data_IF_428864780017
#
_entry.id   IF_428864780017
#
_cell.length_a   1.000
_cell.length_b   1.000
_cell.length_c   1.000
_cell.angle_alpha   90.00
_cell.angle_beta   90.00
_cell.angle_gamma   90.00
#
_symmetry.space_group_name_H-M   'P 1'
#
loop_
_entity.id
_entity.type
_entity.pdbx_description
1 polymer ?
#
# COMPACT_ATOMS: atom_id res chain seq x y z
N UNK A 1 18.54 19.55 14.25
CA UNK A 1 17.92 19.53 15.23
C UNK A 1 17.38 18.16 15.15
N UNK A 2 17.22 17.46 16.02
CA UNK A 2 16.25 16.33 15.96
C UNK A 2 15.02 16.20 16.84
N UNK A 3 13.99 16.93 16.21
CA UNK A 3 12.16 15.91 16.05
C UNK A 3 12.16 14.57 16.60
N UNK A 4 12.39 14.23 17.90
CA UNK A 4 11.99 12.66 18.35
C UNK A 4 10.78 12.77 17.96
N UNK A 5 10.86 11.54 17.01
CA UNK A 5 10.05 11.08 16.63
C UNK A 5 9.12 9.98 17.54
N UNK A 6 7.87 10.76 17.92
CA UNK A 6 6.46 10.40 19.01
C UNK A 6 5.20 9.83 18.05
N UNK A 7 4.27 9.69 18.88
CA UNK A 7 2.77 9.17 18.33
C UNK A 7 2.60 10.21 18.90
N UNK A 8 1.47 10.20 18.08
CA UNK A 8 0.33 11.24 18.00
C UNK A 8 -1.12 10.92 17.79
N UNK A 9 -2.59 10.87 18.55
CA UNK A 9 -3.87 10.97 18.44
C UNK A 9 -4.26 12.14 18.00
N UNK A 10 -4.50 11.93 16.47
CA UNK A 10 -4.88 13.19 15.83
C UNK A 10 -6.66 13.35 15.54
N UNK A 11 -6.92 12.13 15.91
CA UNK A 11 -9.15 12.26 15.66
C UNK A 11 -9.59 11.37 16.89
N UNK A 12 -10.80 11.47 16.92
CA UNK A 12 -12.10 10.62 17.77
C UNK A 12 -12.77 10.59 17.25
N UNK A 13 -13.40 9.13 17.21
CA UNK A 13 -14.36 8.72 16.38
C UNK A 13 -15.07 7.94 17.35
N UNK A 14 -16.61 7.81 16.81
CA UNK A 14 -17.68 7.22 17.63
C UNK A 14 -18.20 6.36 16.55
N UNK A 15 -18.48 5.46 16.94
CA UNK A 15 -18.95 4.14 16.48
C UNK A 15 -20.34 3.73 17.03
N UNK A 16 -21.53 3.86 16.27
CA UNK A 16 -23.22 3.78 16.84
C UNK A 16 -23.71 2.92 15.84
N UNK A 17 -24.67 2.06 16.06
CA UNK A 17 -25.33 0.80 15.46
C UNK A 17 -26.76 1.31 15.32
N UNK A 18 -26.88 1.53 13.83
CA UNK A 18 -28.28 1.84 13.64
C UNK A 18 -29.42 1.18 14.49
N UNK A 19 -29.25 -0.12 14.57
CA UNK A 19 -30.34 -0.89 15.53
C UNK A 19 -29.65 -0.95 16.57
N UNK A 20 -31.25 -0.73 17.35
CA UNK A 20 -30.89 -0.62 18.59
C UNK A 20 -29.99 -1.81 19.62
N UNK A 21 -30.01 -3.02 18.48
CA UNK A 21 -28.87 -3.97 19.21
C UNK A 21 -27.66 -3.43 19.92
N UNK A 22 -27.02 -3.34 20.59
CA UNK A 22 -25.63 -3.24 21.18
C UNK A 22 -24.33 -4.35 20.36
N UNK A 23 -23.19 -3.80 20.24
CA UNK A 23 -22.18 -4.20 19.03
C UNK A 23 -22.04 -6.05 20.12
N UNK A 24 -21.79 -6.90 19.49
CA UNK A 24 -20.60 -8.18 19.63
C UNK A 24 -19.34 -7.19 19.81
N UNK A 25 -18.62 -7.72 20.40
CA UNK A 25 -17.10 -7.40 21.07
C UNK A 25 -15.84 -7.91 20.10
N UNK A 26 -16.43 -8.93 19.51
CA UNK A 26 -15.38 -9.78 18.05
C UNK A 26 -15.57 -8.61 17.20
N UNK A 27 -17.15 -8.48 16.69
CA UNK A 27 -17.47 -7.35 15.54
C UNK A 27 -16.69 -6.26 15.17
N UNK A 28 -16.67 -5.76 16.63
CA UNK A 28 -16.38 -4.26 16.91
C UNK A 28 -14.90 -4.44 16.63
N UNK A 29 -14.27 -5.76 17.26
CA UNK A 29 -12.39 -5.60 16.83
C UNK A 29 -11.85 -5.49 15.74
N UNK A 30 -13.00 -6.68 14.87
CA UNK A 30 -12.95 -7.01 13.42
C UNK A 30 -13.08 -5.41 12.51
N UNK A 31 -13.75 -4.98 13.03
CA UNK A 31 -14.03 -3.93 12.48
C UNK A 31 -12.97 -2.53 12.65
N UNK A 32 -12.63 -2.70 14.08
CA UNK A 32 -11.39 -2.09 14.22
C UNK A 32 -10.16 -2.08 13.50
N UNK A 33 -9.66 -3.50 13.32
CA UNK A 33 -8.62 -3.79 12.44
C UNK A 33 -9.20 -3.75 10.94
N UNK A 34 -10.26 -3.35 10.49
CA UNK A 34 -10.43 -2.86 9.20
C UNK A 34 -10.02 -1.08 8.89
N UNK A 35 -10.84 -0.59 9.59
CA UNK A 35 -9.69 0.96 9.94
C UNK A 35 -8.83 0.95 10.29
N UNK A 36 -7.82 0.31 11.20
CA UNK A 36 -6.45 0.64 10.92
C UNK A 36 -5.67 0.42 9.85
N UNK A 37 -5.90 -1.02 9.13
CA UNK A 37 -5.82 -1.18 7.84
C UNK A 37 -5.75 -0.12 6.63
N UNK A 38 -7.28 0.54 6.81
CA UNK A 38 -7.36 1.64 6.14
C UNK A 38 -6.55 2.66 6.21
N UNK A 39 -6.96 3.01 7.21
CA UNK A 39 -5.82 4.45 7.79
C UNK A 39 -4.34 4.22 7.38
N UNK A 40 -3.81 2.67 7.91
CA UNK A 40 -2.83 2.63 7.52
C UNK A 40 -2.22 2.24 6.24
N UNK A 41 -3.23 2.38 5.38
CA UNK A 41 -2.89 2.39 3.64
C UNK A 41 -2.83 3.77 3.25
N UNK A 42 -3.81 4.63 3.64
CA UNK A 42 -3.77 5.74 3.35
C UNK A 42 -2.54 7.00 3.66
N UNK A 43 -2.35 6.15 4.74
CA UNK A 43 -1.38 7.28 5.62
C UNK A 43 0.16 6.89 5.26
N UNK A 44 -0.07 5.41 4.14
CA UNK A 44 1.25 4.92 3.53
C UNK A 44 2.39 4.42 4.86
N UNK A 45 1.65 3.89 6.41
CA UNK A 45 2.73 4.30 7.57
C UNK A 45 1.58 3.41 8.44
N UNK A 46 2.03 2.37 9.21
CA UNK A 46 1.32 1.89 10.14
C UNK A 46 0.43 3.09 11.11
N UNK A 47 -1.00 2.99 11.10
CA UNK A 47 -1.94 4.25 12.26
C UNK A 47 -2.53 2.55 12.58
N UNK A 48 -3.06 2.80 14.55
CA UNK A 48 -3.94 2.23 14.80
C UNK A 48 -5.05 3.16 15.81
N UNK A 49 -6.34 2.75 15.96
CA UNK A 49 -7.14 3.52 17.46
C UNK A 49 -6.45 2.94 18.69
N UNK A 50 -7.20 3.51 19.22
CA UNK A 50 -6.02 3.21 20.61
C UNK A 50 -6.84 3.89 21.92
N UNK A 51 -7.00 3.36 23.00
CA UNK A 51 -8.18 4.55 24.19
C UNK A 51 -9.81 3.52 23.81
N UNK A 52 -10.03 2.72 22.81
CA UNK A 52 -11.51 2.56 22.53
C UNK A 52 -11.91 1.80 23.61
N UNK A 53 -13.41 2.44 24.18
CA UNK A 53 -14.18 2.40 24.90
C UNK A 53 -15.67 1.54 24.62
N UNK A 54 -16.38 1.12 25.32
CA UNK A 54 -17.89 0.49 24.85
C UNK A 54 -19.12 0.90 25.79
N UNK A 55 -19.96 1.94 25.60
CA UNK A 55 -21.00 2.56 26.48
C UNK A 55 -22.20 1.90 26.28
N UNK A 56 -22.63 1.51 27.31
CA UNK A 56 -24.04 1.36 27.34
C UNK A 56 -25.31 3.01 27.31
N UNK A 57 -26.35 2.65 26.54
CA UNK A 57 -27.50 3.56 26.71
C UNK A 57 -27.13 4.84 27.75
N UNK A 58 -26.78 4.51 28.72
CA UNK A 58 -26.62 5.54 29.77
C UNK A 58 -24.94 6.25 30.33
N UNK A 59 -24.69 5.93 29.08
CA UNK A 59 -23.57 6.68 28.97
C UNK A 59 -22.16 5.70 29.93
N UNK A 60 -22.32 5.14 30.51
CA UNK A 60 -21.46 3.93 31.37
C UNK A 60 -20.24 3.00 30.81
N UNK A 61 -19.07 3.36 30.89
CA UNK A 61 -18.28 2.74 29.98
C UNK A 61 -18.62 1.01 30.49
N UNK A 62 -19.09 0.04 29.82
CA UNK A 62 -18.77 -1.50 29.98
C UNK A 62 -18.06 -1.89 29.29
N UNK A 63 -16.62 -1.50 28.57
CA UNK A 63 -16.19 -2.73 27.85
C UNK A 63 -14.79 -1.53 27.25
N UNK A 64 -14.02 -1.81 27.31
CA UNK A 64 -12.31 -1.10 27.06
C UNK A 64 -11.64 -1.98 26.12
N UNK A 65 -10.74 -1.72 24.98
CA UNK A 65 -9.63 -2.34 24.39
C UNK A 65 -8.77 -2.31 24.47
N UNK A 66 -8.15 -3.09 25.46
CA UNK A 66 -6.60 -2.38 25.51
C UNK A 66 -5.36 -3.33 25.08
N UNK A 67 -4.33 -3.16 24.39
CA UNK A 67 -3.07 -3.71 23.85
C UNK A 67 -2.20 -3.03 23.06
N UNK A 68 -0.96 -3.52 23.15
CA UNK A 68 -0.25 -3.14 22.10
C UNK A 68 -0.63 -2.92 20.74
N UNK A 69 -0.81 -2.11 20.20
CA UNK A 69 -1.36 -1.60 18.51
C UNK A 69 0.14 -1.56 17.52
N UNK A 70 0.24 -1.98 16.94
CA UNK A 70 1.62 -1.44 15.64
C UNK A 70 1.28 0.06 15.20
N UNK A 71 1.63 0.63 15.74
CA UNK A 71 1.52 1.90 15.11
C UNK A 71 3.14 2.65 14.74
N UNK A 72 3.61 3.34 13.54
CA UNK A 72 4.78 3.62 13.17
C UNK A 72 4.95 5.24 14.22
N UNK A 73 6.13 5.37 14.25
CA UNK A 73 6.72 6.55 14.88
C UNK A 73 6.18 7.61 14.26
N UNK A 74 5.54 8.42 14.06
CA UNK A 74 5.26 10.06 14.13
C UNK A 74 6.28 10.92 12.92
N UNK A 75 5.76 10.45 11.19
CA UNK A 75 7.27 11.19 10.51
C UNK A 75 5.73 11.38 8.87
N UNK A 76 6.16 12.22 8.28
CA UNK A 76 5.65 12.37 6.83
C UNK A 76 6.02 11.66 5.63
N UNK A 77 5.69 10.27 5.80
CA UNK A 77 5.73 9.38 4.74
C UNK A 77 5.37 9.92 3.54
N UNK A 78 5.84 9.42 2.23
CA UNK A 78 5.25 9.28 0.84
C UNK A 78 4.64 8.57 0.47
N UNK A 79 2.90 9.30 0.06
CA UNK A 79 1.97 8.02 0.12
C UNK A 79 1.00 8.46 -1.59
N UNK A 80 0.14 7.57 -1.79
CA UNK A 80 -0.49 7.93 -2.99
C UNK A 80 -1.55 9.09 -2.58
N UNK A 81 -1.77 9.01 -1.38
CA UNK A 81 -2.65 10.12 -0.58
C UNK A 81 -2.03 11.56 0.01
N UNK A 82 -2.72 12.70 -0.76
CA UNK A 82 -2.72 14.33 -1.05
C UNK A 82 -3.51 15.07 0.24
N UNK A 83 -2.55 15.47 0.74
CA UNK A 83 -4.04 16.81 1.85
C UNK A 83 -5.15 17.29 0.72
N UNK A 84 -5.11 17.28 -0.47
CA UNK A 84 -6.32 18.18 -0.81
C UNK A 84 -7.39 17.16 -1.21
N UNK A 85 -7.34 15.93 -0.80
CA UNK A 85 -7.70 14.33 -1.23
C UNK A 85 -8.67 14.23 -0.69
N UNK A 86 -9.08 14.67 0.66
CA UNK A 86 -10.22 14.64 1.85
C UNK A 86 -11.62 13.82 1.25
N UNK A 87 -11.93 15.04 0.39
CA UNK A 87 -13.34 14.33 -0.23
C UNK A 87 -13.38 13.21 -0.52
N UNK A 88 -12.36 12.94 -1.61
CA UNK A 88 -12.44 11.79 -2.57
C UNK A 88 -12.29 10.11 -1.92
N UNK A 89 -11.36 10.33 -1.10
CA UNK A 89 -11.31 9.23 -0.39
C UNK A 89 -11.78 8.07 0.56
N UNK A 90 -13.60 9.39 0.70
CA UNK A 90 -14.61 9.03 1.60
C UNK A 90 -15.27 8.05 1.09
N UNK A 91 -15.51 7.51 -0.22
CA UNK A 91 -15.94 6.66 -1.58
C UNK A 91 -15.37 5.25 -1.43
N UNK A 92 -13.51 5.57 -1.38
CA UNK A 92 -12.82 4.51 -0.84
C UNK A 92 -12.95 3.69 -0.13
N UNK A 93 -13.73 3.64 1.00
CA UNK A 93 -13.26 2.85 2.26
C UNK A 93 -14.74 1.76 2.45
N UNK A 94 -15.78 2.24 1.09
CA UNK A 94 -16.82 0.89 0.76
C UNK A 94 -15.98 -0.49 -0.24
N UNK A 95 -15.11 0.09 -1.01
CA UNK A 95 -14.89 -1.07 -1.84
C UNK A 95 -13.44 -1.18 -0.70
N UNK A 96 -12.69 -0.81 -0.92
CA UNK A 96 -11.94 -1.36 0.28
C UNK A 96 -12.72 -2.44 1.63
N UNK A 97 -13.90 -2.37 2.34
CA UNK A 97 -14.25 -3.03 3.33
C UNK A 97 -15.08 -4.46 2.01
N UNK A 98 -15.20 -4.57 0.85
CA UNK A 98 -16.12 -5.29 0.18
C UNK A 98 -14.50 -6.60 -0.45
N UNK A 99 -13.66 -5.85 -0.59
CA UNK A 99 -12.19 -7.07 -0.69
C UNK A 99 -12.19 -7.41 0.72
N UNK A 100 -11.90 -6.45 1.70
CA UNK A 100 -11.15 -6.66 2.64
C UNK A 100 -12.07 -7.75 3.70
N UNK A 101 -13.07 -7.57 3.66
CA UNK A 101 -14.15 -8.87 4.34
C UNK A 101 -13.98 -9.95 3.63
N UNK A 102 -13.61 -10.13 2.38
CA UNK A 102 -13.38 -11.48 1.84
C UNK A 102 -11.85 -12.07 2.22
N UNK A 103 -10.73 -11.28 2.65
CA UNK A 103 -9.80 -11.74 2.82
C UNK A 103 -8.65 -10.82 3.98
N UNK A 104 -9.59 -10.77 5.30
CA UNK A 104 -9.11 -9.51 6.08
C UNK A 104 -7.65 -10.08 6.39
N UNK A 105 -6.96 -11.10 6.63
CA UNK A 105 -5.82 -11.31 6.76
C UNK A 105 -4.85 -10.92 5.47
N UNK A 106 -4.97 -11.63 4.54
CA UNK A 106 -4.29 -11.13 3.25
C UNK A 106 -4.23 -9.78 3.07
N UNK A 107 -5.64 -8.76 3.14
CA UNK A 107 -5.42 -7.75 2.65
C UNK A 107 -4.48 -6.73 3.72
N UNK A 108 -4.84 -6.98 5.28
CA UNK A 108 -3.90 -7.06 6.56
C UNK A 108 -2.52 -6.97 6.22
N UNK A 109 -2.30 -8.49 5.75
CA UNK A 109 -0.85 -8.33 5.35
C UNK A 109 -0.39 -7.53 4.22
N UNK A 110 -0.73 -7.22 3.28
CA UNK A 110 -0.12 -6.63 2.04
C UNK A 110 0.12 -5.14 2.62
N UNK A 111 -1.03 -4.83 3.44
CA UNK A 111 -1.01 -3.24 3.64
C UNK A 111 0.23 -2.97 4.85
N UNK A 112 0.13 -4.04 5.80
CA UNK A 112 1.55 -3.83 6.45
C UNK A 112 2.88 -4.00 5.14
N UNK A 113 2.98 -5.48 4.44
CA UNK A 113 4.01 -5.19 3.51
C UNK A 113 4.33 -4.11 3.00
N UNK A 114 3.34 -3.36 2.81
CA UNK A 114 3.37 -2.32 1.80
C UNK A 114 4.16 -0.79 2.86
N UNK A 115 3.58 -0.38 4.28
CA UNK A 115 4.02 0.42 4.67
C UNK A 115 5.43 0.43 5.45
N UNK A 116 5.66 -1.45 5.39
CA UNK A 116 7.35 -1.57 6.13
C UNK A 116 8.45 -0.98 4.51
N UNK A 117 7.32 -1.59 3.35
CA UNK A 117 8.57 -1.08 2.48
C UNK A 117 8.57 0.26 2.31
N UNK A 118 7.50 0.83 2.64
CA UNK A 118 7.85 2.36 2.14
C UNK A 118 8.61 3.68 3.15
N UNK A 119 8.11 2.84 4.88
CA UNK A 119 8.93 3.48 5.28
C UNK A 119 10.19 3.07 5.62
N UNK A 120 10.90 1.68 5.22
CA UNK A 120 12.13 1.36 5.29
C UNK A 120 13.27 1.90 5.47
N UNK A 121 14.07 2.36 5.80
CA UNK A 121 15.37 3.08 5.58
C UNK A 121 16.11 2.07 4.22
N UNK A 122 15.92 0.85 4.62
CA UNK A 122 17.04 -0.26 3.48
C UNK A 122 16.20 -0.04 1.86
N UNK A 123 16.85 0.53 1.09
CA UNK A 123 15.85 0.54 0.04
C UNK A 123 15.62 -1.18 -0.66
N UNK A 124 17.06 -1.90 -0.46
CA UNK A 124 16.87 -3.47 -1.01
C UNK A 124 16.09 -4.06 -0.08
N UNK A 125 15.77 -4.17 1.14
CA UNK A 125 14.36 -4.74 1.57
C UNK A 125 13.14 -4.37 1.26
N UNK A 126 12.93 -2.94 0.93
CA UNK A 126 12.10 -2.17 0.67
C UNK A 126 11.14 -2.91 -0.71
N UNK A 127 12.74 -3.18 -1.37
CA UNK A 127 12.53 -3.99 -2.95
C UNK A 127 11.94 -5.56 -2.55
N UNK A 128 12.62 -6.20 -1.92
CA UNK A 128 11.99 -7.40 -1.52
C UNK A 128 10.40 -7.54 -1.13
N UNK A 129 10.12 -6.60 0.25
CA UNK A 129 8.78 -6.65 0.56
C UNK A 129 7.77 -6.14 -0.45
N UNK A 130 8.39 -5.53 -1.24
CA UNK A 130 6.98 -4.96 -2.40
C UNK A 130 6.85 -6.06 -3.63
N UNK A 131 7.44 -7.01 -3.73
CA UNK A 131 7.81 -8.30 -3.95
C UNK A 131 6.50 -9.57 -3.70
N UNK A 132 6.18 -9.57 -2.57
CA UNK A 132 6.44 -10.03 -1.25
C UNK A 132 4.62 -9.84 -2.01
N UNK A 133 4.63 -8.62 -1.20
CA UNK A 133 3.05 -7.93 -1.16
C UNK A 133 2.34 -8.03 -3.03
N UNK A 134 3.01 -8.27 -3.80
CA UNK A 134 2.29 -8.43 -5.33
C UNK A 134 2.51 -9.94 -5.14
N UNK A 135 2.76 -10.65 -4.86
CA UNK A 135 2.65 -12.18 -4.74
C UNK A 135 1.35 -12.79 -3.90
N UNK A 136 1.07 -12.04 -2.88
CA UNK A 136 -0.20 -12.07 -1.59
C UNK A 136 -1.22 -11.33 -2.70
N UNK A 137 -1.01 -10.38 -3.27
CA UNK A 137 -2.23 -9.47 -3.71
C UNK A 137 -2.74 -10.30 -5.05
N UNK A 138 -1.87 -11.14 -5.69
CA UNK A 138 -1.96 -11.62 -7.04
C UNK A 138 -2.92 -13.01 -6.82
N UNK A 139 -2.46 -13.18 -5.26
CA UNK A 139 -3.36 -14.66 -4.98
C UNK A 139 -4.82 -14.48 -4.53
N UNK A 140 -5.38 -12.96 -4.00
CA UNK A 140 -6.27 -13.03 -4.01
C UNK A 140 -6.93 -12.38 -5.32
N UNK A 141 -6.43 -11.38 -6.02
CA UNK A 141 -6.88 -11.29 -7.44
C UNK A 141 -7.36 -11.74 -8.45
N UNK A 142 -6.64 -13.10 -8.29
CA UNK A 142 -6.79 -14.13 -9.02
C UNK A 142 -7.50 -15.30 -8.77
N UNK A 143 -8.33 -15.74 -9.30
CA UNK A 143 -8.85 -16.89 -9.29
C UNK A 143 -8.30 -18.36 -9.18
N UNK A 144 -8.18 -19.16 -8.79
CA UNK A 144 -7.61 -20.32 -8.59
C UNK A 144 -7.16 -21.17 -10.21
N UNK A 145 -8.25 -20.58 -11.00
CA UNK A 145 -8.31 -21.34 -12.19
C UNK A 145 -7.29 -20.13 -13.27
N UNK A 146 -7.42 -18.93 -12.54
CA UNK A 146 -6.40 -17.82 -13.42
C UNK A 146 -5.36 -17.43 -13.19
N UNK A 147 -4.47 -18.56 -11.74
CA UNK A 147 -3.08 -18.70 -11.73
C UNK A 147 -2.21 -18.66 -12.91
N UNK A 148 -2.28 -17.45 -13.84
CA UNK A 148 -1.64 -17.77 -14.88
C UNK A 148 0.23 -18.32 -14.69
N UNK A 149 0.94 -19.26 -15.68
CA UNK A 149 1.54 -19.52 -15.86
C UNK A 149 2.68 -19.03 -16.27
N UNK A 150 3.72 -18.32 -15.60
CA UNK A 150 5.04 -17.41 -16.05
C UNK A 150 5.83 -17.33 -15.00
N UNK A 151 7.02 -16.49 -15.72
CA UNK A 151 7.65 -15.38 -14.02
C UNK A 151 7.08 -14.56 -13.87
N UNK A 152 7.24 -14.39 -12.62
CA UNK A 152 6.77 -13.41 -11.50
C UNK A 152 6.83 -12.22 -12.51
N UNK A 153 7.78 -11.59 -13.13
CA UNK A 153 7.56 -10.24 -14.10
C UNK A 153 6.69 -9.98 -15.18
N UNK A 154 5.87 -11.04 -15.62
CA UNK A 154 4.83 -11.58 -16.88
C UNK A 154 4.02 -11.16 -16.28
N UNK A 155 3.80 -12.26 -15.06
CA UNK A 155 2.28 -11.87 -14.42
C UNK A 155 1.60 -10.73 -13.48
N UNK A 156 2.47 -9.90 -13.20
CA UNK A 156 2.54 -8.31 -13.30
C UNK A 156 2.57 -7.74 -13.99
N UNK A 157 3.06 -7.68 -14.82
CA UNK A 157 2.71 -7.02 -16.26
C UNK A 157 1.51 -7.43 -16.95
N UNK A 158 0.79 -8.42 -17.03
CA UNK A 158 0.25 -8.74 -17.96
C UNK A 158 -1.05 -8.32 -16.85
N UNK A 159 -1.47 -8.51 -15.28
CA UNK A 159 -2.28 -7.75 -14.87
C UNK A 159 -2.38 -5.69 -14.87
N UNK A 160 -1.42 -5.46 -14.64
CA UNK A 160 -1.08 -3.98 -14.80
C UNK A 160 -1.76 -3.60 -16.34
N UNK A 161 -1.49 -4.53 -17.09
CA UNK A 161 -1.54 -4.21 -18.75
C UNK A 161 -3.69 -4.62 -18.78
N UNK A 162 -3.90 -5.47 -18.25
CA UNK A 162 -5.47 -5.69 -17.91
C UNK A 162 -6.64 -4.69 -17.27
N UNK A 163 -5.74 -3.50 -16.84
CA UNK A 163 -6.19 -2.60 -15.72
C UNK A 163 -5.80 -1.45 -16.71
N UNK A 164 -5.45 -1.24 -17.92
CA UNK A 164 -5.05 0.22 -18.31
C UNK A 164 -4.02 0.78 -17.67
N UNK A 165 -2.91 -0.06 -16.49
CA UNK A 165 -1.80 0.46 -15.88
C UNK A 165 -0.55 0.15 -17.04
N UNK A 166 -0.22 1.53 -17.27
CA UNK A 166 1.33 1.06 -17.76
C UNK A 166 2.60 0.22 -17.19
N UNK A 167 3.03 -0.59 -18.01
CA UNK A 167 3.85 -1.80 -17.11
C UNK A 167 5.21 -1.62 -17.88
N UNK A 168 5.44 -0.31 -18.39
CA UNK A 168 7.16 0.54 -18.60
C UNK A 168 7.70 1.13 -17.92
N UNK A 169 9.19 1.26 -17.74
CA UNK A 169 9.59 2.41 -16.61
C UNK A 169 9.77 3.72 -17.10
N UNK A 170 9.06 4.60 -16.61
CA UNK A 170 9.02 5.78 -16.80
C UNK A 170 10.02 6.62 -17.40
N UNK A 171 9.69 7.64 -18.17
CA UNK A 171 10.93 8.61 -18.65
C UNK A 171 11.62 9.57 -17.42
N UNK A 172 10.89 8.98 -16.40
CA UNK A 172 11.41 9.78 -14.78
C UNK A 172 12.49 9.40 -14.59
N UNK A 173 12.56 7.80 -14.98
CA UNK A 173 13.59 7.20 -14.21
C UNK A 173 14.78 6.60 -15.06
N UNK A 174 15.90 7.78 -14.51
CA UNK A 174 16.98 7.39 -15.36
C UNK A 174 17.89 6.78 -15.08
N UNK A 175 18.00 6.27 -14.38
CA UNK A 175 18.74 5.31 -13.55
C UNK A 175 18.27 3.76 -14.20
N UNK A 176 16.86 3.50 -14.05
CA UNK A 176 16.52 2.34 -13.82
C UNK A 176 16.31 2.11 -15.64
N UNK A 177 16.27 3.15 -16.64
CA UNK A 177 16.11 3.42 -17.65
C UNK A 177 17.27 2.75 -18.21
N UNK A 178 18.76 2.97 -17.86
CA UNK A 178 19.87 3.01 -18.22
C UNK A 178 20.06 1.76 -17.88
N UNK A 179 20.08 0.35 -16.91
CA UNK A 179 19.78 -0.72 -16.70
C UNK A 179 19.12 -1.43 -17.73
N UNK A 180 17.78 -0.99 -17.75
CA UNK A 180 16.53 -1.45 -18.61
C UNK A 180 17.59 -1.93 -20.13
N UNK A 181 18.21 -0.84 -20.53
CA UNK A 181 19.00 -0.84 -21.80
C UNK A 181 19.92 -1.53 -21.88
N UNK A 182 20.68 -1.78 -20.94
CA UNK A 182 22.35 -2.35 -20.28
C UNK A 182 21.89 -4.16 -20.62
N UNK A 183 20.54 -4.38 -19.87
CA UNK A 183 20.58 -5.57 -19.78
C UNK A 183 19.04 -5.97 -20.47
N UNK A 184 18.83 -5.52 -21.61
CA UNK A 184 17.83 -5.66 -22.50
C UNK A 184 16.16 -6.19 -21.54
N UNK A 185 15.99 -5.94 -20.63
CA UNK A 185 14.70 -5.89 -19.82
C UNK A 185 12.98 -5.29 -20.67
N UNK A 186 12.35 -6.63 -20.64
CA UNK A 186 11.38 -5.85 -21.68
C UNK A 186 10.35 -4.90 -21.04
N UNK A 187 10.12 -4.89 -19.48
CA UNK A 187 8.74 -4.00 -19.42
C UNK A 187 9.96 -3.90 -17.51
N UNK A 188 9.02 -2.86 -16.98
CA UNK A 188 8.88 -2.32 -15.75
C UNK A 188 9.25 -3.27 -14.41
N UNK A 189 7.96 -4.13 -14.76
CA UNK A 189 7.97 -5.50 -13.62
C UNK A 189 8.63 -6.74 -13.89
N UNK A 190 9.67 -6.53 -15.02
CA UNK A 190 10.60 -7.97 -15.61
C UNK A 190 11.71 -7.19 -14.45
N UNK A 191 12.08 -5.77 -14.86
CA UNK A 191 13.25 -5.02 -14.03
C UNK A 191 13.11 -5.22 -12.85
N UNK A 192 12.02 -4.84 -11.85
CA UNK A 192 11.61 -5.30 -10.73
C UNK A 192 12.03 -6.88 -10.34
N UNK A 193 11.80 -7.55 -11.20
CA UNK A 193 12.31 -9.09 -10.70
C UNK A 193 13.53 -9.26 -10.72
N UNK A 194 14.44 -8.85 -11.51
CA UNK A 194 15.49 -8.71 -12.16
C UNK A 194 16.64 -7.84 -10.77
N UNK A 195 16.21 -6.89 -10.75
CA UNK A 195 16.54 -6.05 -9.52
C UNK A 195 16.53 -6.72 -8.30
N UNK A 196 14.78 -7.20 -7.53
CA UNK A 196 14.81 -8.44 -6.75
C UNK A 196 15.84 -9.47 -6.50
N UNK A 197 16.55 -10.13 -7.72
CA UNK A 197 17.02 -11.36 -8.06
C UNK A 197 18.51 -10.95 -7.76
N UNK A 198 19.17 -9.81 -8.37
CA UNK A 198 20.07 -9.68 -7.81
C UNK A 198 20.42 -8.82 -6.35
N UNK A 199 19.48 -8.58 -5.84
CA UNK A 199 19.42 -8.29 -4.10
C UNK A 199 19.53 -9.75 -3.37
N UNK A 200 18.76 -10.71 -3.66
CA UNK A 200 18.66 -12.03 -3.17
C UNK A 200 19.67 -13.11 -3.65
N UNK A 201 20.17 -13.50 -4.69
CA UNK A 201 20.97 -13.98 -5.23
C UNK A 201 22.48 -13.13 -5.29
N UNK A 202 23.47 -13.45 -4.61
CA UNK A 202 24.47 -13.02 -5.11
C UNK A 202 25.17 -12.54 -6.18
N UNK A 203 24.38 -12.08 -7.27
CA UNK A 203 24.63 -12.31 -8.59
C UNK A 203 25.83 -11.39 -8.79
N UNK A 204 27.21 -11.37 -9.48
CA UNK A 204 28.54 -10.52 -9.20
C UNK A 204 27.74 -9.88 -10.67
N UNK A 205 27.32 -10.06 -11.73
CA UNK A 205 27.45 -9.59 -13.12
C UNK A 205 25.90 -8.07 -13.02
N UNK A 206 25.51 -8.31 -11.37
CA UNK A 206 24.44 -7.00 -10.87
C UNK A 206 24.72 -6.30 -9.78
N UNK A 207 26.08 -6.56 -9.58
CA UNK A 207 26.98 -5.75 -8.46
C UNK A 207 27.17 -4.35 -8.45
N UNK A 208 27.02 -4.09 -9.21
CA UNK A 208 27.13 -2.41 -10.30
C UNK A 208 25.94 -1.95 -9.93
N UNK A 209 24.74 -1.82 -9.76
CA UNK A 209 23.38 -1.37 -9.68
C UNK A 209 23.44 -0.47 -8.48
N UNK A 210 23.39 0.90 -9.26
CA UNK A 210 23.60 2.43 -8.64
C UNK A 210 22.28 2.57 -7.47
N UNK A 211 22.95 3.07 -6.10
CA UNK A 211 21.79 3.46 -5.26
C UNK A 211 20.27 4.05 -5.90
N UNK A 212 20.43 5.26 -6.91
CA UNK A 212 19.61 5.38 -7.63
C UNK A 212 18.51 4.65 -8.26
N UNK A 213 18.75 3.61 -8.56
CA UNK A 213 17.96 2.74 -9.56
C UNK A 213 17.66 2.02 -8.74
N UNK A 214 18.33 1.48 -7.41
CA UNK A 214 17.38 0.58 -6.26
C UNK A 214 16.43 1.61 -5.76
N UNK A 215 16.84 3.05 -5.68
CA UNK A 215 15.69 4.35 -5.26
C UNK A 215 14.32 4.01 -6.28
N UNK A 216 14.51 3.85 -7.18
CA UNK A 216 13.43 4.16 -8.37
C UNK A 216 12.78 3.05 -8.65
N UNK A 217 13.42 2.16 -8.47
CA UNK A 217 13.01 -0.01 -8.56
C UNK A 217 11.76 0.53 -7.03
N UNK A 218 12.27 0.86 -5.62
CA UNK A 218 11.29 1.17 -4.88
C UNK A 218 10.37 2.13 -4.84
N UNK A 219 10.59 3.12 -5.84
CA UNK A 219 9.11 3.70 -6.03
C UNK A 219 8.47 3.24 -7.35
N UNK A 220 8.78 2.76 -8.18
CA UNK A 220 8.31 2.18 -9.18
C UNK A 220 7.32 0.95 -8.93
N UNK A 221 7.70 -0.12 -7.71
CA UNK A 221 7.38 -0.80 -7.59
C UNK A 221 6.18 -0.87 -6.20
N UNK A 222 6.56 0.26 -5.42
CA UNK A 222 5.44 1.22 -4.43
C UNK A 222 4.05 1.38 -5.58
N UNK A 223 4.27 2.29 -6.39
CA UNK A 223 3.39 3.01 -7.13
C UNK A 223 2.29 2.11 -7.97
N UNK A 224 2.86 0.80 -8.46
CA UNK A 224 2.19 -0.25 -9.29
C UNK A 224 1.45 -0.79 -7.95
N UNK A 225 2.07 -1.01 -7.01
CA UNK A 225 1.38 -2.08 -5.53
C UNK A 225 0.33 -0.41 -5.43
N UNK A 226 0.34 0.33 -4.96
CA UNK A 226 -1.00 1.27 -4.70
C UNK A 226 -1.98 1.39 -5.90
N UNK A 227 -1.66 1.40 -7.24
CA UNK A 227 -2.52 1.93 -8.21
C UNK A 227 -3.29 0.08 -8.36
N UNK A 228 -2.72 -1.04 -8.30
CA UNK A 228 -3.28 -2.10 -8.49
C UNK A 228 -4.37 -2.19 -7.21
N UNK A 229 -4.00 -1.84 -4.90
CA UNK A 229 -4.38 -1.68 -4.26
C UNK A 229 -5.96 -1.04 -4.52
N UNK A 230 -5.85 0.06 -5.43
CA UNK A 230 -6.62 1.19 -5.48
C UNK A 230 -7.74 0.87 -6.61
N UNK A 231 -7.41 0.20 -7.76
CA UNK A 231 -8.32 -0.20 -8.69
C UNK A 231 -9.17 -1.52 -8.16
N UNK A 232 -8.17 -2.47 -6.93
CA UNK A 232 -9.11 -3.26 -6.16
C UNK A 232 -10.19 -3.10 -5.09
N UNK A 233 -9.99 -1.03 -4.88
CA UNK A 233 -11.27 -1.01 -4.01
C UNK A 233 -12.13 0.06 -4.79
N UNK A 234 -11.71 -0.11 -5.93
CA UNK A 234 -12.94 0.28 -7.28
C UNK A 234 -12.81 2.17 -7.22
N UNK A 235 -11.44 2.42 -6.97
CA UNK A 235 -11.38 4.09 -6.64
C UNK A 235 -10.98 4.63 -8.34
N UNK A 236 -11.77 5.72 -8.57
CA UNK A 236 -11.57 6.34 -9.88
C UNK A 236 -11.29 7.84 -9.68
N UNK A 237 -10.98 8.29 -8.61
CA UNK A 237 -10.31 9.90 -8.40
C UNK A 237 -8.81 10.47 -8.21
N UNK A 238 -8.43 10.90 -8.27
CA UNK A 238 -7.20 11.55 -8.49
C UNK A 238 -6.62 10.94 -7.29
N UNK A 239 -5.18 10.77 -7.84
CA UNK A 239 -3.85 10.45 -6.68
C UNK A 239 -2.90 11.07 -6.66
N UNK A 240 -1.81 11.15 -5.56
CA UNK A 240 -0.13 11.60 -6.06
C UNK A 240 0.78 10.79 -6.03
N UNK A 241 1.09 10.82 -7.71
CA UNK A 241 1.92 9.64 -8.34
C UNK A 241 3.50 10.03 -7.51
N UNK A 242 3.85 8.73 -7.89
CA UNK A 242 5.36 8.68 -7.01
C UNK A 242 6.53 8.53 -7.83
N UNK A 243 5.88 8.97 -9.74
CA UNK A 243 6.62 9.06 -10.81
C UNK A 243 7.15 9.97 -10.72
N UNK A 244 6.77 11.04 -10.16
CA UNK A 244 7.59 12.32 -9.86
C UNK A 244 8.45 12.27 -8.87
N UNK A 245 9.96 12.82 -9.00
CA UNK A 245 11.28 13.26 -8.15
C UNK A 245 10.32 14.38 -6.47
N UNK A 246 9.72 15.28 -7.20
CA UNK A 246 9.54 15.86 -5.80
C UNK A 246 7.54 15.61 -6.31
N UNK A 247 6.71 15.67 -5.19
CA UNK A 247 5.17 15.31 -4.82
C UNK A 247 5.02 17.21 -3.96
N UNK A 248 4.50 17.69 -4.41
CA UNK A 248 4.16 19.13 -4.07
C UNK A 248 2.65 18.98 -3.72
N UNK A 249 1.91 19.68 -2.50
CA UNK A 249 0.50 19.83 -2.16
C UNK A 249 -0.37 20.15 -3.57
N UNK A 250 -1.12 19.05 -3.81
CA UNK A 250 -2.01 19.38 -4.65
C UNK A 250 -1.25 19.07 -5.93
N UNK A 251 -0.26 17.93 -6.48
CA UNK A 251 0.32 17.69 -7.55
C UNK A 251 -0.59 16.10 -7.62
N UNK A 252 -1.69 15.90 -8.02
CA UNK A 252 -2.60 15.07 -8.13
C UNK A 252 -2.85 14.86 -9.71
N UNK A 253 -3.00 13.60 -9.86
CA UNK A 253 -3.37 12.97 -11.25
C UNK A 253 -4.48 12.13 -11.35
N UNK A 254 -5.86 11.68 -12.12
CA UNK A 254 -6.57 11.10 -12.27
C UNK A 254 -5.98 8.83 -12.56
N UNK A 255 -6.21 8.55 -11.98
CA UNK A 255 -5.78 7.29 -11.96
C UNK A 255 -6.42 6.52 -13.48
N UNK A 256 -5.20 5.84 -13.82
CA UNK A 256 -5.17 5.81 -15.55
C UNK A 256 -6.32 4.90 -16.11
N UNK A 257 -7.02 4.37 -15.02
CA UNK A 257 -8.17 3.82 -15.51
C UNK A 257 -9.87 4.69 -15.37
N UNK A 258 -9.92 5.92 -14.65
CA UNK A 258 -10.42 7.00 -14.91
C UNK A 258 -11.30 7.49 -16.10
N UNK A 259 -12.80 7.12 -15.76
CA UNK A 259 -12.65 7.78 -17.29
C UNK A 259 -13.64 9.33 -17.42
#
# INVERSE_FOLDING_TARGET
MGESAGFGVTHKAKLTSNDCGGFQVDEVQSLLNAVDTFLSFLCGSACATTNVSGMEAKGNVVWRSWGPRHVSAWKRQRSWTDITMSHEISGLFAGFMEVYLKNPEHIGRIVRLYNSSNENDSVDLSIILNQIAFEVLMTILMDAKGRRKGAPGERIAEMLMSLEIENVVPDSFDALLALVKEHDWAHGPHTLVEIRNSLVHADKELDSISMDAYFEAKQLGLWYLELLLLHSFGYEGEYASRLKPVQMAGDTELVPWAK
#
